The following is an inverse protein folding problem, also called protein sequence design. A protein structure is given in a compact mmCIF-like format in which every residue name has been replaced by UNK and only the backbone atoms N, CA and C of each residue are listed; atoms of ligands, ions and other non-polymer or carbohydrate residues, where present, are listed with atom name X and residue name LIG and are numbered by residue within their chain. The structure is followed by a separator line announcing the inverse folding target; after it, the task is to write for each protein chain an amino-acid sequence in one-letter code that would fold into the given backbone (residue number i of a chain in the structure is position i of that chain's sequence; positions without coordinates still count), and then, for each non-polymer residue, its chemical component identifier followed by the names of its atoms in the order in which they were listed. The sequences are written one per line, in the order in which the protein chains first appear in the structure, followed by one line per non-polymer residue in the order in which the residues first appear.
data_IF_778862750818
#
_entry.id   IF_778862750818
#
_cell.length_a   1.000
_cell.length_b   1.000
_cell.length_c   1.000
_cell.angle_alpha   90.00
_cell.angle_beta   90.00
_cell.angle_gamma   90.00
#
_symmetry.space_group_name_H-M   'P 1'
#
loop_
_entity.id
_entity.type
_entity.pdbx_description
1 polymer ?
#
# COMPACT_ATOMS: atom_id res chain seq x y z
N UNK A 1 -9.86 41.05 -16.57
CA UNK A 1 -10.20 39.40 -16.38
C UNK A 1 -9.13 38.49 -16.84
N UNK A 2 -8.65 38.23 -16.01
CA UNK A 2 -7.20 37.85 -16.39
C UNK A 2 -7.71 36.50 -16.80
N UNK A 3 -6.99 35.48 -18.31
CA UNK A 3 -7.56 34.11 -18.48
C UNK A 3 -7.05 32.93 -17.53
N UNK A 4 -7.94 31.93 -17.42
CA UNK A 4 -7.84 30.53 -16.92
C UNK A 4 -6.88 29.85 -17.09
N UNK A 5 -5.50 30.02 -16.37
CA UNK A 5 -4.91 29.11 -16.91
C UNK A 5 -4.88 27.84 -16.19
N UNK A 6 -4.95 26.96 -17.18
CA UNK A 6 -5.71 25.57 -16.88
C UNK A 6 -3.76 24.62 -16.48
N UNK A 7 -3.52 25.17 -15.14
CA UNK A 7 -2.66 24.32 -14.70
C UNK A 7 -3.05 22.97 -14.54
N UNK A 8 -1.93 22.15 -14.69
CA UNK A 8 -2.21 20.69 -14.39
C UNK A 8 -3.03 20.11 -12.95
N UNK A 9 -4.28 20.40 -12.64
CA UNK A 9 -4.90 19.93 -11.81
C UNK A 9 -5.10 19.17 -10.64
N UNK A 10 -3.07 19.24 -10.25
CA UNK A 10 -2.54 18.05 -9.12
C UNK A 10 -3.81 17.92 -8.18
N UNK A 11 -4.11 19.24 -7.89
CA UNK A 11 -5.13 19.44 -6.48
C UNK A 11 -6.64 18.33 -6.65
N UNK A 12 -6.90 18.24 -7.77
CA UNK A 12 -8.26 17.36 -7.92
C UNK A 12 -7.25 15.91 -8.38
N UNK A 13 -6.03 15.59 -8.62
CA UNK A 13 -5.97 14.06 -7.86
C UNK A 13 -4.98 13.84 -7.16
N UNK A 14 -5.06 14.43 -6.13
CA UNK A 14 -4.91 14.57 -4.70
C UNK A 14 -6.02 14.20 -3.90
N UNK A 15 -7.03 14.72 -4.58
CA UNK A 15 -8.40 14.48 -3.68
C UNK A 15 -9.11 13.24 -4.59
N UNK A 16 -8.64 13.11 -5.53
CA UNK A 16 -8.83 11.59 -6.08
C UNK A 16 -8.15 10.59 -5.23
N UNK A 17 -6.79 10.71 -5.20
CA UNK A 17 -6.21 9.52 -4.30
C UNK A 17 -6.53 9.56 -2.81
N UNK A 18 -6.91 10.93 -2.00
CA UNK A 18 -7.64 11.05 -1.00
C UNK A 18 -8.80 9.88 -0.85
N UNK A 19 -9.80 10.38 -1.82
CA UNK A 19 -10.91 9.47 -1.41
C UNK A 19 -10.77 7.88 -1.61
N UNK A 20 -10.00 7.36 -2.79
CA UNK A 20 -9.58 6.17 -2.61
C UNK A 20 -9.00 5.04 -1.66
N UNK A 21 -7.89 6.23 -0.73
CA UNK A 21 -7.25 6.23 0.78
C UNK A 21 -8.59 5.45 1.49
N UNK A 22 -9.35 6.56 1.83
CA UNK A 22 -10.64 6.26 2.60
C UNK A 22 -11.53 4.96 2.36
N UNK A 23 -11.84 4.80 1.01
CA UNK A 23 -12.66 3.96 0.42
C UNK A 23 -11.99 2.62 1.18
N UNK A 24 -11.01 2.73 0.89
CA UNK A 24 -9.87 1.40 1.27
C UNK A 24 -10.00 1.07 2.57
N UNK A 25 -10.30 2.16 3.97
CA UNK A 25 -10.14 2.08 5.41
C UNK A 25 -11.26 1.54 5.32
N UNK A 26 -12.67 2.51 4.44
CA UNK A 26 -14.10 1.49 4.63
C UNK A 26 -14.19 0.52 4.72
N UNK A 27 -13.57 0.15 3.59
CA UNK A 27 -13.48 -1.86 2.90
C UNK A 27 -13.02 -2.76 4.39
N UNK A 28 -11.99 -1.98 4.93
CA UNK A 28 -11.71 -3.05 5.79
C UNK A 28 -12.46 -2.86 6.73
N UNK A 29 -13.30 -1.76 7.90
CA UNK A 29 -14.35 -1.64 8.50
C UNK A 29 -15.71 -2.53 8.42
N UNK A 30 -16.06 -2.88 6.89
CA UNK A 30 -17.03 -3.88 6.57
C UNK A 30 -16.96 -5.16 6.87
N UNK A 31 -15.81 -5.91 7.50
CA UNK A 31 -15.61 -7.11 8.56
C UNK A 31 -15.99 -7.88 6.89
N UNK A 32 -15.68 -7.81 5.70
CA UNK A 32 -15.95 -9.01 4.52
C UNK A 32 -14.65 -9.95 4.83
N UNK A 33 -15.20 -11.48 3.89
CA UNK A 33 -14.46 -12.27 4.14
C UNK A 33 -12.99 -12.13 3.40
N UNK A 34 -11.95 -12.74 4.12
CA UNK A 34 -10.46 -12.21 3.85
C UNK A 34 -10.39 -11.93 2.11
N UNK A 35 -11.09 -12.96 1.55
CA UNK A 35 -10.36 -13.32 0.09
C UNK A 35 -10.67 -11.98 -0.31
N UNK A 36 -12.41 -11.91 -0.47
CA UNK A 36 -13.05 -10.51 -0.81
C UNK A 36 -12.23 -9.10 -0.22
N UNK A 37 -12.14 -8.98 0.57
CA UNK A 37 -11.47 -7.94 1.06
C UNK A 37 -9.86 -7.58 0.33
N UNK A 38 -9.24 -8.63 0.34
CA UNK A 38 -7.73 -8.77 -0.62
C UNK A 38 -7.52 -8.10 -1.27
N UNK A 39 -8.59 -8.61 -2.87
CA UNK A 39 -8.95 -8.54 -4.15
C UNK A 39 -9.61 -7.02 -4.10
N UNK A 40 -10.59 -6.38 -3.72
CA UNK A 40 -11.03 -5.67 -3.44
C UNK A 40 -9.72 -4.52 -3.07
N UNK A 41 -8.92 -4.75 -1.99
CA UNK A 41 -7.74 -3.75 -1.67
C UNK A 41 -6.90 -3.72 -2.69
N UNK A 42 -6.64 -4.83 -3.00
CA UNK A 42 -5.91 -4.97 -4.19
C UNK A 42 -5.98 -4.12 -5.83
N UNK A 43 -7.26 -4.21 -5.96
CA UNK A 43 -8.04 -3.44 -7.08
C UNK A 43 -7.76 -1.91 -6.71
N UNK A 44 -7.95 -1.88 -5.59
CA UNK A 44 -8.30 0.24 -5.02
C UNK A 44 -6.74 0.46 -4.98
N UNK A 45 -5.41 -0.53 -5.18
CA UNK A 45 -4.28 -0.25 -4.87
C UNK A 45 -3.84 0.01 -6.51
N UNK A 46 -4.37 -0.66 -7.42
CA UNK A 46 -3.84 -0.69 -8.78
C UNK A 46 -4.65 0.46 -9.46
N UNK A 47 -5.96 0.80 -8.86
CA UNK A 47 -6.66 2.01 -8.81
C UNK A 47 -5.78 3.36 -8.66
N UNK A 48 -5.09 3.42 -7.70
CA UNK A 48 -4.36 4.35 -7.41
C UNK A 48 -2.78 4.29 -8.12
N UNK A 49 -2.27 3.23 -8.55
CA UNK A 49 -0.99 3.60 -9.25
C UNK A 49 -1.50 4.10 -10.70
N UNK A 50 -2.84 3.42 -11.21
CA UNK A 50 -3.16 3.65 -12.53
C UNK A 50 -2.96 5.60 -13.12
N UNK A 51 -4.01 6.02 -11.70
CA UNK A 51 -4.01 7.15 -11.91
C UNK A 51 -3.03 8.01 -11.77
N UNK A 52 -1.71 7.76 -10.71
CA UNK A 52 -0.24 8.00 -10.93
C UNK A 52 0.41 7.96 -12.15
N UNK A 53 0.14 6.83 -12.66
CA UNK A 53 0.75 6.63 -14.19
C UNK A 53 0.54 7.51 -15.16
N UNK A 54 -0.76 7.83 -14.89
CA UNK A 54 -1.50 8.33 -15.80
C UNK A 54 -1.75 9.97 -15.71
N UNK A 55 -1.33 10.60 -14.72
CA UNK A 55 -1.34 12.06 -14.23
C UNK A 55 0.05 12.44 -13.83
N UNK A 56 1.13 11.56 -13.09
CA UNK A 56 1.96 11.93 -13.10
C UNK A 56 3.39 11.25 -13.74
N UNK A 57 2.70 11.14 -14.77
CA UNK A 57 3.76 10.35 -15.62
C UNK A 57 3.12 10.72 -17.47
N UNK A 58 2.55 10.91 -17.80
CA UNK A 58 2.38 11.47 -19.23
C UNK A 58 2.96 10.60 -20.63
N UNK A 59 2.38 9.50 -21.21
CA UNK A 59 2.62 8.39 -21.60
C UNK A 59 3.13 8.34 -23.23
N UNK A 60 3.98 9.67 -23.74
CA UNK A 60 3.95 10.04 -24.60
C UNK A 60 5.37 10.21 -25.09
N UNK A 61 6.61 10.60 -25.00
CA UNK A 61 7.44 10.98 -25.37
C UNK A 61 8.82 10.77 -24.99
N UNK A 62 9.10 10.79 -23.62
CA UNK A 62 10.72 10.42 -23.35
C UNK A 62 10.75 9.54 -22.24
N UNK A 63 9.93 8.71 -21.97
CA UNK A 63 9.12 7.62 -20.89
C UNK A 63 10.48 7.26 -20.00
N UNK A 64 11.27 6.46 -20.30
CA UNK A 64 12.16 5.59 -19.98
C UNK A 64 13.04 5.64 -18.87
N UNK A 65 13.32 6.80 -18.59
CA UNK A 65 14.47 7.01 -17.17
C UNK A 65 13.23 6.97 -15.99
N UNK A 66 12.24 8.25 -16.40
CA UNK A 66 11.50 8.59 -15.44
C UNK A 66 10.71 7.25 -15.08
N UNK A 67 10.70 6.56 -15.62
CA UNK A 67 10.03 5.39 -15.49
C UNK A 67 10.28 3.81 -14.48
N UNK A 68 11.29 3.99 -15.07
CA UNK A 68 12.54 3.23 -14.19
C UNK A 68 12.46 4.33 -12.92
N UNK A 69 12.67 5.50 -12.56
CA UNK A 69 12.42 5.98 -11.42
C UNK A 69 11.89 5.52 -10.33
N UNK A 70 10.20 5.36 -10.81
CA UNK A 70 8.98 5.26 -10.00
C UNK A 70 9.31 3.67 -10.30
N UNK A 71 9.66 2.78 -11.00
CA UNK A 71 9.36 1.21 -11.13
C UNK A 71 10.71 0.89 -9.80
N UNK A 72 11.70 1.40 -9.58
CA UNK A 72 12.72 1.02 -8.86
C UNK A 72 12.07 1.08 -7.44
N UNK A 73 11.15 1.91 -6.84
CA UNK A 73 11.08 1.73 -5.21
C UNK A 73 9.99 0.45 -5.35
N UNK A 74 8.84 0.18 -6.39
CA UNK A 74 7.92 -0.73 -6.52
C UNK A 74 8.51 -2.25 -7.19
N UNK A 75 9.63 -2.07 -7.41
CA UNK A 75 10.10 -3.43 -7.56
C UNK A 75 11.02 -3.98 -6.72
N UNK A 76 11.69 -3.04 -5.70
CA UNK A 76 12.22 -2.95 -4.07
C UNK A 76 11.32 -3.48 -3.05
N UNK A 77 9.52 -3.04 -3.02
CA UNK A 77 8.65 -3.31 -2.63
C UNK A 77 8.37 -4.93 -2.86
N UNK A 78 7.81 -5.27 -3.91
CA UNK A 78 8.00 -6.16 -4.46
C UNK A 78 8.97 -7.70 -4.03
N UNK A 79 10.15 -7.33 -4.35
CA UNK A 79 11.12 -7.81 -3.60
C UNK A 79 11.40 -8.25 -2.27
N UNK A 80 11.06 -6.85 -1.44
CA UNK A 80 10.69 -7.18 -0.29
C UNK A 80 9.67 -8.08 0.48
N UNK A 81 8.11 -7.85 -0.60
CA UNK A 81 7.40 -8.70 0.06
C UNK A 81 7.49 -10.15 -0.17
N UNK A 82 8.41 -10.36 -1.42
CA UNK A 82 8.63 -11.75 -1.75
C UNK A 82 9.89 -12.65 -0.77
N UNK A 83 10.13 -11.64 -0.11
CA UNK A 83 11.42 -11.92 0.81
C UNK A 83 10.77 -12.69 2.19
N UNK A 84 9.97 -11.43 2.84
CA UNK A 84 9.35 -11.36 3.83
C UNK A 84 8.23 -12.24 3.95
N UNK A 85 7.63 -12.59 2.49
CA UNK A 85 6.34 -13.86 2.89
C UNK A 85 6.67 -15.51 3.20
N UNK A 86 8.12 -15.27 3.28
CA UNK A 86 8.88 -17.04 3.58
C UNK A 86 9.04 -16.88 4.81
N UNK A 87 9.33 -15.70 5.54
CA UNK A 87 9.92 -15.28 6.90
C UNK A 87 8.74 -15.02 7.51
N UNK A 88 7.41 -14.64 7.56
CA UNK A 88 6.25 -14.83 8.77
C UNK A 88 5.68 -15.58 8.40
N UNK A 89 5.80 -16.93 7.61
CA UNK A 89 5.21 -18.33 7.65
C UNK A 89 6.33 -19.27 8.73
N UNK A 90 7.64 -18.79 8.65
CA UNK A 90 8.57 -19.39 9.66
C UNK A 90 8.92 -19.28 11.27
N UNK A 91 7.79 -18.35 11.73
CA UNK A 91 8.09 -18.10 13.01
C UNK A 91 6.58 -18.57 13.53
N UNK A 92 7.00 -19.49 14.48
CA UNK A 92 5.78 -20.57 15.51
C UNK A 92 5.40 -19.21 16.24
N UNK A 93 4.61 -19.00 17.05
CA UNK A 93 4.36 -18.03 18.41
C UNK A 93 4.60 -18.98 19.20
N UNK A 94 5.79 -18.55 20.02
CA UNK A 94 6.32 -18.98 21.39
C UNK A 94 6.18 -18.30 21.90
N UNK A 95 4.52 -17.63 22.23
CA UNK A 95 4.13 -16.71 23.10
C UNK A 95 3.56 -17.23 24.73
N UNK A 96 3.86 -18.76 24.69
CA UNK A 96 3.16 -19.10 25.94
C UNK A 96 4.48 -19.82 26.88
N UNK A 97 5.68 -19.01 27.15
CA UNK A 97 6.53 -19.35 27.95
C UNK A 97 7.54 -18.18 28.68
N UNK A 98 7.00 -17.55 28.96
CA UNK A 98 7.01 -16.13 29.91
C UNK A 98 6.28 -16.47 31.11
N UNK A 99 6.02 -17.71 31.40
CA UNK A 99 5.48 -17.42 33.08
C UNK A 99 6.14 -19.18 33.53
N UNK A 100 7.26 -18.73 34.47
CA UNK A 100 7.25 -19.91 35.58
C UNK A 100 7.29 -18.11 36.64
N UNK A 101 6.35 -17.84 37.02
CA UNK A 101 6.11 -18.55 38.56
C UNK A 101 6.83 -16.95 39.57
N UNK A 102 7.12 -16.40 39.76
CA UNK A 102 7.51 -15.01 40.68
C UNK A 102 6.21 -16.16 41.73
N UNK A 103 7.39 -16.52 42.30
CA UNK A 103 6.69 -17.26 43.63
C UNK A 103 7.19 -18.87 44.29
N UNK A 104 8.43 -19.06 45.03
CA UNK A 104 8.84 -19.98 46.02
C UNK A 104 9.82 -20.00 46.29
N UNK A 105 10.55 -19.34 46.80
CA UNK A 105 11.66 -19.39 48.05
C UNK A 105 11.22 -18.57 48.61
N UNK A 106 11.17 -19.21 50.47
CA UNK A 106 12.03 -20.45 50.60
C UNK A 106 11.23 -21.37 51.28
N UNK A 107 11.96 -22.25 52.73
CA UNK A 107 11.51 -22.93 53.17
C UNK A 107 12.50 -24.63 53.30
#
# INVERSE_FOLDING_TARGET
MASDHAEPNYMAIFWWLFALTIAEVAVIFMGLPRLVLVILLVGLAISKASLVAMYFMHLRFERRTLALIAVTPLLLCLLLVFALVPDHSAVPHQSAASTPAAATAPQ
#
